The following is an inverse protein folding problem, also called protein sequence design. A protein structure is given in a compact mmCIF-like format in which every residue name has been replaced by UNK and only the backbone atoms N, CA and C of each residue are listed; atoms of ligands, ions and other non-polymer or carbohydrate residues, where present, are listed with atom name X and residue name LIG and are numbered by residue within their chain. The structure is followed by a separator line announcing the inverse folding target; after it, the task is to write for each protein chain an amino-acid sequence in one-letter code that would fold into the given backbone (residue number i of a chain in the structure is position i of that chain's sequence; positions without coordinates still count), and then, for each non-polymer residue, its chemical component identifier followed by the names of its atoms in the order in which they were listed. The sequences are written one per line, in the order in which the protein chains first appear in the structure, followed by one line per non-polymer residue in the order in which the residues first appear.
data_IF_214552438739
#
_entry.id   IF_214552438739
#
_cell.length_a   1.000
_cell.length_b   1.000
_cell.length_c   1.000
_cell.angle_alpha   90.00
_cell.angle_beta   90.00
_cell.angle_gamma   90.00
#
_symmetry.space_group_name_H-M   'P 1'
#
loop_
_entity.id
_entity.type
_entity.pdbx_description
1 polymer ?
#
# COMPACT_ATOMS: atom_id res chain seq x y z
N UNK A 1 -0.50 31.10 15.08
CA UNK A 1 0.59 30.60 13.77
C UNK A 1 0.80 28.92 14.12
N UNK A 2 1.27 29.28 15.82
CA UNK A 2 2.01 27.98 16.05
C UNK A 2 0.98 26.86 16.60
N UNK A 3 -0.17 27.08 16.64
CA UNK A 3 -0.96 26.07 16.86
C UNK A 3 -1.37 25.38 15.67
N UNK A 4 -1.48 26.08 14.05
CA UNK A 4 -1.86 25.92 13.15
C UNK A 4 -0.67 24.59 12.53
N UNK A 5 0.51 25.14 12.76
CA UNK A 5 1.97 24.87 12.52
C UNK A 5 1.62 23.25 13.01
N UNK A 6 1.51 23.19 14.72
CA UNK A 6 1.34 21.94 15.50
C UNK A 6 0.45 20.89 14.87
N UNK A 7 -1.14 21.64 14.20
CA UNK A 7 -2.04 20.62 13.99
C UNK A 7 -1.64 20.12 12.42
N UNK A 8 -0.68 21.03 11.45
CA UNK A 8 -0.65 20.68 10.21
C UNK A 8 0.71 18.93 10.35
N UNK A 9 1.68 19.86 11.63
CA UNK A 9 2.19 17.96 11.87
C UNK A 9 2.03 16.84 12.53
N UNK A 10 0.60 17.46 13.63
CA UNK A 10 -0.06 16.12 13.88
C UNK A 10 -0.90 15.50 12.76
N UNK A 11 -0.97 16.21 11.56
CA UNK A 11 -1.66 15.06 10.30
C UNK A 11 -1.04 13.92 10.17
N UNK A 12 -1.99 12.73 9.51
CA UNK A 12 -1.78 11.61 9.02
C UNK A 12 -1.00 11.81 8.02
N UNK A 13 0.35 10.96 7.93
CA UNK A 13 1.06 11.10 6.79
C UNK A 13 1.16 9.50 6.30
N UNK A 14 1.21 9.04 5.10
CA UNK A 14 1.22 7.97 4.51
C UNK A 14 3.13 7.92 3.89
N UNK A 15 3.46 6.55 4.20
CA UNK A 15 4.92 6.57 3.49
C UNK A 15 4.97 5.22 3.01
N UNK A 16 5.57 5.31 2.02
CA UNK A 16 5.60 3.76 1.20
C UNK A 16 7.05 2.87 1.85
N UNK A 17 7.58 2.30 2.72
CA UNK A 17 8.06 1.73 3.66
C UNK A 17 8.82 0.53 3.22
N UNK A 18 8.57 0.06 2.24
CA UNK A 18 8.65 -1.47 1.09
C UNK A 18 8.25 -1.00 0.19
N UNK A 19 9.09 -1.50 -1.20
CA UNK A 19 8.72 -2.21 -2.48
C UNK A 19 9.36 -2.61 -3.33
N UNK A 20 8.86 -3.94 -3.72
CA UNK A 20 9.74 -4.57 -4.03
C UNK A 20 8.79 -5.89 -5.31
N UNK A 21 9.88 -6.32 -5.91
CA UNK A 21 9.40 -7.35 -6.97
C UNK A 21 10.46 -8.24 -7.00
N UNK A 22 9.55 -9.68 -6.20
CA UNK A 22 10.61 -11.05 -6.62
C UNK A 22 9.92 -11.91 -7.67
N UNK A 23 10.71 -12.63 -8.48
CA UNK A 23 9.99 -13.89 -9.71
C UNK A 23 9.36 -14.89 -8.70
N UNK A 24 8.28 -15.01 -8.97
CA UNK A 24 8.05 -16.25 -8.78
C UNK A 24 7.57 -17.45 -9.57
N UNK A 25 8.90 -19.35 -8.90
CA UNK A 25 8.74 -19.61 -10.24
C UNK A 25 7.45 -20.75 -10.18
N UNK A 26 7.02 -20.41 -11.45
CA UNK A 26 5.87 -21.23 -11.58
C UNK A 26 6.48 -22.96 -11.79
N UNK A 27 6.49 -23.64 -10.62
CA UNK A 27 6.48 -24.96 -11.20
C UNK A 27 5.74 -25.29 -11.79
N UNK A 28 5.62 -25.36 -13.45
CA UNK A 28 4.90 -25.90 -14.23
C UNK A 28 5.29 -27.35 -14.76
N UNK A 29 4.36 -28.22 -14.46
CA UNK A 29 4.99 -29.43 -14.96
C UNK A 29 4.68 -29.65 -16.45
N UNK A 30 6.31 -29.02 -17.71
CA UNK A 30 5.84 -29.80 -18.63
C UNK A 30 5.81 -28.34 -19.54
N UNK A 31 5.01 -27.31 -18.91
CA UNK A 31 4.68 -26.14 -20.31
C UNK A 31 5.70 -24.61 -20.17
N UNK A 32 5.88 -24.66 -21.62
CA UNK A 32 7.00 -23.90 -21.99
C UNK A 32 6.44 -22.28 -21.36
N UNK A 33 6.42 -22.07 -20.59
CA UNK A 33 6.50 -20.31 -20.56
C UNK A 33 6.62 -19.60 -21.41
N UNK A 34 6.08 -19.31 -22.19
CA UNK A 34 6.57 -18.35 -23.58
C UNK A 34 7.24 -17.18 -23.30
N UNK A 35 8.59 -17.47 -22.68
CA UNK A 35 9.06 -15.61 -21.86
C UNK A 35 8.32 -15.08 -21.15
N UNK A 36 7.21 -15.16 -20.40
CA UNK A 36 6.69 -14.61 -19.70
C UNK A 36 6.86 -15.42 -18.03
N UNK A 37 7.39 -14.40 -17.24
CA UNK A 37 7.19 -14.41 -15.81
C UNK A 37 6.55 -13.74 -14.64
N UNK A 38 6.32 -14.52 -14.10
CA UNK A 38 5.60 -14.41 -12.65
C UNK A 38 5.89 -13.02 -11.85
N UNK A 39 5.51 -12.20 -11.28
CA UNK A 39 6.41 -11.51 -10.41
C UNK A 39 5.39 -11.36 -8.97
N UNK A 40 5.84 -11.30 -8.07
CA UNK A 40 5.15 -10.75 -6.84
C UNK A 40 5.38 -9.55 -6.73
N UNK A 41 4.36 -8.30 -6.88
CA UNK A 41 4.99 -7.27 -6.13
C UNK A 41 4.09 -6.97 -4.79
N UNK A 42 5.27 -6.44 -4.03
CA UNK A 42 4.71 -6.41 -2.65
C UNK A 42 5.06 -5.25 -2.12
N UNK A 43 4.22 -3.85 -1.38
CA UNK A 43 3.98 -2.84 -1.50
C UNK A 43 4.19 -2.65 0.57
N UNK A 44 5.16 -2.27 1.41
CA UNK A 44 4.49 -2.28 2.30
C UNK A 44 4.59 -0.38 2.72
N UNK A 45 3.10 -0.08 3.62
CA UNK A 45 2.60 1.49 3.54
C UNK A 45 2.58 1.19 5.15
N UNK A 46 2.72 2.61 5.73
CA UNK A 46 3.10 2.96 6.68
C UNK A 46 1.70 4.37 7.18
N UNK A 47 1.41 4.93 8.21
CA UNK A 47 1.11 6.06 8.76
C UNK A 47 2.36 6.32 9.62
N UNK A 48 3.11 7.10 8.99
CA UNK A 48 4.16 8.09 9.73
C UNK A 48 3.47 9.04 10.55
N UNK A 49 2.26 9.92 10.13
CA UNK A 49 1.87 10.62 11.45
C UNK A 49 1.29 10.85 12.87
N UNK A 50 1.15 11.24 13.10
CA UNK A 50 0.82 11.48 14.82
C UNK A 50 -0.61 10.38 14.46
N UNK A 51 -1.70 11.37 13.99
CA UNK A 51 -3.17 11.59 14.00
C UNK A 51 -3.48 9.99 12.82
N UNK A 52 -4.38 9.24 13.14
CA UNK A 52 -5.30 8.00 12.35
C UNK A 52 -5.61 8.50 11.25
N UNK A 53 -5.79 7.74 10.23
CA UNK A 53 -6.00 8.09 8.70
C UNK A 53 -7.69 8.32 8.59
N UNK A 54 -8.61 8.11 9.90
CA UNK A 54 -9.89 8.08 10.26
C UNK A 54 -9.82 8.79 11.44
N UNK A 55 -10.71 9.96 11.11
CA UNK A 55 -11.12 10.67 12.28
C UNK A 55 -11.73 10.13 13.53
N UNK A 56 -12.54 9.18 13.32
CA UNK A 56 -13.06 8.48 14.85
C UNK A 56 -14.03 7.59 14.11
N UNK A 57 -14.38 6.17 14.86
CA UNK A 57 -14.83 4.98 14.71
C UNK A 57 -16.11 5.41 14.42
N UNK A 58 -16.73 6.03 14.51
CA UNK A 58 -18.06 6.74 13.79
C UNK A 58 -18.05 7.54 12.80
N UNK A 59 -17.38 7.73 12.41
CA UNK A 59 -16.86 8.80 10.40
C UNK A 59 -16.34 6.93 9.51
N UNK A 60 -16.07 6.65 10.20
CA UNK A 60 -15.18 5.13 9.80
C UNK A 60 -16.72 4.14 9.53
N UNK A 61 -17.27 4.11 10.54
CA UNK A 61 -18.42 3.29 10.00
C UNK A 61 -19.36 3.64 9.42
N UNK A 62 -19.88 5.05 8.94
CA UNK A 62 -20.45 5.82 8.26
C UNK A 62 -19.96 6.01 7.26
N UNK A 63 -18.74 5.33 6.80
CA UNK A 63 -17.97 5.88 5.55
C UNK A 63 -17.67 7.07 5.08
N UNK A 64 -17.97 7.99 5.84
CA UNK A 64 -17.37 9.46 5.56
C UNK A 64 -15.89 9.69 5.45
N UNK A 65 -15.08 8.85 5.48
CA UNK A 65 -13.57 9.19 5.12
C UNK A 65 -13.29 7.82 4.18
N UNK A 66 -13.03 8.07 2.93
CA UNK A 66 -12.32 7.04 1.91
C UNK A 66 -11.28 6.23 2.64
N UNK A 67 -11.09 4.90 2.51
CA UNK A 67 -9.88 4.30 2.86
C UNK A 67 -8.81 4.21 1.85
N UNK A 68 -7.57 3.88 2.23
CA UNK A 68 -6.58 3.98 1.52
C UNK A 68 -6.82 3.01 0.61
N UNK A 69 -6.20 3.06 -0.33
CA UNK A 69 -6.17 2.78 -1.65
C UNK A 69 -4.55 2.96 -2.42
N UNK A 70 -4.27 1.79 -3.00
CA UNK A 70 -2.92 1.32 -2.98
C UNK A 70 -3.38 0.91 -4.83
N UNK A 71 -2.91 1.80 -6.11
CA UNK A 71 -3.51 1.08 -7.11
C UNK A 71 -1.71 0.91 -7.99
N UNK A 72 -1.46 -0.03 -9.15
CA UNK A 72 -0.96 -0.48 -9.51
C UNK A 72 -1.37 -0.19 -11.19
N UNK A 73 -0.31 0.87 -11.60
CA UNK A 73 -0.03 0.96 -13.06
C UNK A 73 1.24 0.02 -14.02
N UNK A 74 0.64 -0.54 -14.32
CA UNK A 74 1.41 -1.71 -15.28
C UNK A 74 2.04 -0.76 -16.56
N UNK A 75 3.01 -1.60 -17.14
CA UNK A 75 3.79 -1.16 -18.66
C UNK A 75 2.69 -2.28 -19.76
N UNK A 76 3.05 -1.81 -20.44
CA UNK A 76 2.46 -2.33 -21.92
C UNK A 76 3.05 -4.02 -21.75
N UNK A 77 1.86 -4.71 -21.91
CA UNK A 77 1.69 -6.27 -22.24
C UNK A 77 2.21 -6.92 -20.69
N UNK A 78 1.89 -6.35 -19.81
CA UNK A 78 2.01 -6.53 -18.17
C UNK A 78 0.74 -7.03 -18.10
N UNK A 79 0.20 -7.74 -17.16
CA UNK A 79 -1.08 -8.14 -16.71
C UNK A 79 -0.86 -8.42 -15.32
N UNK A 80 -2.33 -8.24 -14.92
CA UNK A 80 -2.36 -8.65 -13.25
C UNK A 80 -3.24 -10.12 -13.06
N UNK A 81 -2.56 -11.00 -12.15
CA UNK A 81 -3.24 -12.18 -12.19
C UNK A 81 -4.06 -12.42 -11.30
N UNK A 82 -5.06 -12.85 -11.29
CA UNK A 82 -6.05 -12.52 -9.95
C UNK A 82 -6.72 -12.02 -9.35
N UNK A 83 -6.32 -10.49 -9.26
CA UNK A 83 -7.24 -9.73 -9.02
C UNK A 83 -7.64 -7.94 -9.50
N UNK A 84 -7.08 -6.89 -8.96
CA UNK A 84 -7.56 -5.74 -9.59
C UNK A 84 -6.28 -4.60 -9.55
N UNK A 85 -5.94 -4.00 -10.08
CA UNK A 85 -5.04 -3.10 -10.39
C UNK A 85 -5.17 -1.93 -8.83
N UNK A 86 -5.95 -1.76 -8.39
CA UNK A 86 -6.31 -1.17 -7.40
C UNK A 86 -7.22 -2.08 -6.20
N UNK A 87 -6.54 -2.23 -5.14
CA UNK A 87 -6.93 -2.26 -4.07
C UNK A 87 -7.47 -1.31 -2.62
N UNK A 88 -8.44 -1.33 -2.04
CA UNK A 88 -8.58 -0.84 -1.13
C UNK A 88 -8.24 -1.28 0.36
N UNK A 89 -7.26 -1.17 0.99
CA UNK A 89 -6.38 -1.66 2.54
C UNK A 89 -7.04 -1.01 3.72
N UNK A 90 -8.04 -0.14 3.95
CA UNK A 90 -8.62 0.38 4.95
C UNK A 90 -8.47 1.55 5.69
N UNK A 91 -8.12 1.88 7.01
CA UNK A 91 -7.51 2.84 7.75
C UNK A 91 -6.72 2.10 8.71
N UNK A 92 -5.82 3.38 8.99
CA UNK A 92 -4.28 3.02 9.38
C UNK A 92 -4.79 4.06 10.43
N UNK A 93 -4.12 3.28 11.74
CA UNK A 93 -3.77 4.40 13.18
C UNK A 93 -2.58 4.81 12.55
N UNK A 94 -2.38 6.01 13.54
CA UNK A 94 -1.32 6.92 13.97
C UNK A 94 -0.08 6.89 15.43
N UNK A 95 0.52 7.57 15.19
CA UNK A 95 1.75 7.21 16.30
C UNK A 95 0.93 7.67 17.99
N UNK A 96 0.08 8.75 17.81
CA UNK A 96 -0.97 8.78 19.01
C UNK A 96 -1.65 7.35 19.20
N UNK A 97 -1.92 6.43 18.23
CA UNK A 97 -2.12 5.10 19.17
C UNK A 97 -1.20 4.06 19.83
N UNK A 98 -0.14 4.15 19.78
CA UNK A 98 0.97 3.83 20.78
C UNK A 98 0.63 4.17 21.82
N UNK A 99 0.73 2.69 23.24
CA UNK A 99 0.65 3.29 24.12
C UNK A 99 1.74 2.24 24.81
N UNK A 100 2.59 2.73 25.58
CA UNK A 100 4.15 2.06 26.47
C UNK A 100 3.32 1.57 27.96
N UNK A 101 2.02 1.64 27.98
CA UNK A 101 1.53 1.39 29.46
C UNK A 101 0.75 -0.09 29.73
N UNK A 102 1.34 -0.83 27.93
CA UNK A 102 0.32 -2.64 27.63
C UNK A 102 -1.39 -2.10 28.38
N UNK A 103 -2.00 -1.32 28.21
CA UNK A 103 -3.42 -0.92 28.20
C UNK A 103 -4.02 -1.24 27.25
N UNK A 104 -5.26 -2.19 27.39
CA UNK A 104 -5.96 -2.74 26.16
C UNK A 104 -7.16 -2.22 25.26
N UNK A 105 -6.44 -0.68 25.13
CA UNK A 105 -6.98 0.55 24.24
C UNK A 105 -6.83 -0.17 22.88
N UNK A 106 -5.87 -1.23 22.27
CA UNK A 106 -5.41 -0.86 20.56
C UNK A 106 -7.25 -1.29 20.52
N UNK A 107 -7.73 -0.09 19.62
CA UNK A 107 -9.12 -0.92 18.71
C UNK A 107 -8.65 -2.11 17.54
N UNK A 108 -7.30 -2.43 17.52
CA UNK A 108 -6.75 -3.25 16.74
C UNK A 108 -6.26 -2.63 15.05
N UNK A 109 -6.86 -1.49 15.40
CA UNK A 109 -6.47 -1.07 13.86
C UNK A 109 -4.74 -0.88 13.50
N UNK A 110 -4.26 -1.32 12.30
CA UNK A 110 -2.47 -1.30 12.24
C UNK A 110 -2.30 -0.02 11.91
N UNK A 111 -0.91 0.66 11.98
CA UNK A 111 0.02 1.44 11.81
C UNK A 111 0.41 1.41 10.67
N UNK A 112 0.28 0.40 9.94
CA UNK A 112 0.85 -0.25 8.54
C UNK A 112 0.32 -1.47 8.07
N UNK A 113 0.32 -1.46 6.24
CA UNK A 113 -0.16 -2.67 5.67
C UNK A 113 0.67 -2.78 4.75
N UNK A 114 0.37 -4.49 4.20
CA UNK A 114 0.85 -4.92 3.16
C UNK A 114 -0.08 -4.78 2.01
N UNK A 115 0.30 -4.37 0.81
CA UNK A 115 -0.44 -4.28 -0.42
C UNK A 115 0.53 -5.36 -1.01
N UNK A 116 0.10 -6.62 -2.20
CA UNK A 116 0.39 -7.86 -2.92
C UNK A 116 -0.82 -7.91 -4.22
N UNK A 117 0.45 -7.83 -5.11
CA UNK A 117 -0.01 -8.38 -7.00
C UNK A 117 0.86 -9.57 -7.05
N UNK A 118 0.16 -9.90 -8.00
CA UNK A 118 0.69 -10.79 -9.02
C UNK A 118 0.45 -10.44 -10.31
N UNK A 119 2.14 -10.24 -11.13
CA UNK A 119 1.99 -9.45 -12.07
C UNK A 119 2.75 -9.99 -13.44
N UNK A 120 2.09 -10.74 -14.32
CA UNK A 120 2.48 -11.64 -15.37
C UNK A 120 3.13 -10.88 -16.29
N UNK A 121 4.40 -10.53 -16.66
CA UNK A 121 4.98 -9.87 -18.20
C UNK A 121 6.29 -10.30 -18.52
N UNK A 122 6.46 -10.04 -19.64
CA UNK A 122 7.91 -10.58 -20.18
C UNK A 122 9.22 -10.21 -19.21
N UNK A 123 10.32 -11.55 -19.30
CA UNK A 123 11.13 -10.96 -18.42
C UNK A 123 11.98 -10.18 -18.75
N UNK A 124 12.68 -9.92 -19.95
CA UNK A 124 13.49 -8.70 -20.98
C UNK A 124 12.55 -8.34 -21.81
N UNK A 125 12.66 -6.72 -22.03
CA UNK A 125 13.40 -6.39 -21.07
C UNK A 125 12.85 -6.10 -20.09
N UNK A 126 13.59 -5.57 -19.56
CA UNK A 126 13.22 -4.93 -17.71
C UNK A 126 12.39 -3.66 -18.04
N UNK A 127 11.16 -3.59 -16.69
CA UNK A 127 10.00 -3.18 -17.12
C UNK A 127 9.68 -2.52 -15.75
N UNK A 128 9.14 -1.02 -15.69
CA UNK A 128 8.83 -0.59 -14.69
C UNK A 128 7.41 -0.24 -14.27
N UNK A 129 7.18 -0.85 -12.96
CA UNK A 129 6.07 -0.75 -12.38
C UNK A 129 5.64 0.39 -11.45
N UNK A 130 4.76 1.22 -11.71
CA UNK A 130 4.53 1.87 -10.61
C UNK A 130 3.40 1.84 -9.51
N UNK A 131 3.70 2.01 -8.39
CA UNK A 131 2.94 1.83 -7.44
C UNK A 131 2.47 3.32 -6.75
N UNK A 132 0.84 3.53 -6.98
CA UNK A 132 0.42 4.84 -6.30
C UNK A 132 -0.40 4.91 -5.29
N UNK A 133 -0.15 5.35 -3.78
CA UNK A 133 -0.54 4.92 -2.83
C UNK A 133 -1.57 6.65 -2.08
N UNK A 134 -2.77 6.21 -2.39
CA UNK A 134 -3.23 7.49 -1.67
C UNK A 134 -4.93 7.50 -0.61
N UNK A 135 -4.58 8.76 -0.09
CA UNK A 135 -5.44 8.56 0.86
C UNK A 135 -6.02 10.44 0.89
N UNK A 136 -7.21 10.51 0.85
CA UNK A 136 -7.80 12.05 1.26
C UNK A 136 -7.22 12.61 2.19
N UNK A 137 -6.72 12.47 3.31
CA UNK A 137 -6.29 13.26 4.63
C UNK A 137 -4.82 13.10 4.55
N UNK A 138 -4.43 11.63 4.47
CA UNK A 138 -2.51 11.43 4.54
C UNK A 138 -1.99 11.57 3.35
N UNK A 139 -2.71 11.93 1.76
CA UNK A 139 -1.85 12.46 0.91
C UNK A 139 -1.84 11.71 0.08
N UNK A 140 -0.58 11.72 -0.85
CA UNK A 140 -0.80 10.67 -2.13
C UNK A 140 1.33 10.66 -2.27
N UNK A 141 1.31 9.01 -2.34
CA UNK A 141 2.95 8.79 -2.59
C UNK A 141 3.00 7.45 -3.87
N UNK A 142 4.15 7.91 -4.69
CA UNK A 142 4.12 7.01 -5.40
C UNK A 142 5.51 6.06 -5.39
N UNK A 143 5.99 5.17 -5.80
CA UNK A 143 6.91 4.70 -5.82
C UNK A 143 7.28 3.50 -6.95
N UNK A 144 8.36 3.54 -7.50
CA UNK A 144 8.69 2.51 -9.05
C UNK A 144 9.20 1.34 -8.77
N UNK A 145 9.13 0.34 -8.97
CA UNK A 145 9.71 -1.23 -8.80
C UNK A 145 10.12 -1.87 -10.41
N UNK A 146 10.96 -2.21 -10.34
CA UNK A 146 11.75 -2.99 -11.63
C UNK A 146 11.19 -4.75 -11.75
N UNK A 147 10.96 -4.79 -12.52
CA UNK A 147 11.08 -6.43 -12.95
C UNK A 147 11.39 -6.72 -14.22
N UNK A 148 12.09 -7.93 -13.91
CA UNK A 148 13.28 -7.98 -15.34
C UNK A 148 14.98 -8.31 -14.61
#
# INVERSE_FOLDING_TARGET
AEFAVYQALAAPCIEIIHATATPVDIQTNGAQTNGTQLWKVEVGIANTGWLPTVVSVRAERANMVRPLTAELSLPDGAEIVGGANRVKLGQLSGRSAFRHDGGAHNDGTPDRVLATWLVCCAAVPARRITVTVSHPRAGTKQQTVTVG
#
